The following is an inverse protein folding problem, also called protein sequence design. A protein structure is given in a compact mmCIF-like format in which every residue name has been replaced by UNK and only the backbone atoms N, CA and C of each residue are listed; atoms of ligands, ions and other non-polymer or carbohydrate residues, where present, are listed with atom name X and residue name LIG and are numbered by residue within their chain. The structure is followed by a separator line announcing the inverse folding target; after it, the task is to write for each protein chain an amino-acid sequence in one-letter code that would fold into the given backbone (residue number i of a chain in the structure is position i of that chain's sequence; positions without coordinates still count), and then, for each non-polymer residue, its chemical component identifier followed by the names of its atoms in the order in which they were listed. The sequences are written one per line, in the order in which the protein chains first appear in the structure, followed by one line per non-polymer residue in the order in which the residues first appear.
data_IF_100272511313
#
_entry.id   IF_100272511313
#
_cell.length_a   1.000
_cell.length_b   1.000
_cell.length_c   1.000
_cell.angle_alpha   90.00
_cell.angle_beta   90.00
_cell.angle_gamma   90.00
#
_symmetry.space_group_name_H-M   'P 1'
#
loop_
_entity.id
_entity.type
_entity.pdbx_description
1 polymer ?
#
# COMPACT_ATOMS: atom_id res chain seq x y z
N UNK A 1 13.48 -3.30 -2.65
CA UNK A 1 11.68 -2.07 -2.40
C UNK A 1 11.35 -2.21 -0.97
N UNK A 2 10.73 -1.26 -0.55
CA UNK A 2 10.21 -0.98 0.32
C UNK A 2 8.50 -1.64 0.68
N UNK A 3 7.53 -1.99 0.92
CA UNK A 3 6.41 -2.53 0.58
C UNK A 3 5.68 -2.22 2.16
N UNK A 4 4.85 -0.92 1.81
CA UNK A 4 3.53 -0.69 3.46
C UNK A 4 2.47 -1.21 3.48
N UNK A 5 2.50 -1.87 4.23
CA UNK A 5 1.20 -2.95 3.93
C UNK A 5 0.34 -1.96 5.53
N UNK A 6 -0.80 -1.99 5.08
CA UNK A 6 -1.78 -1.71 6.61
C UNK A 6 -2.96 -1.57 6.54
N UNK A 7 -3.99 -1.47 7.16
CA UNK A 7 -5.58 -1.32 7.52
C UNK A 7 -5.82 0.13 6.50
N UNK A 8 -6.85 -0.05 5.84
CA UNK A 8 -8.05 1.68 5.74
C UNK A 8 -7.56 2.92 7.04
N UNK A 9 -6.73 3.73 6.74
CA UNK A 9 -6.82 4.67 7.74
C UNK A 9 -5.44 4.70 8.69
N UNK A 10 -4.77 3.56 8.08
CA UNK A 10 -3.63 3.33 8.77
C UNK A 10 -2.44 4.27 8.87
N UNK A 11 -2.67 5.48 7.97
CA UNK A 11 -1.61 6.55 7.53
C UNK A 11 -0.68 5.99 6.35
N UNK A 12 -0.66 4.71 5.72
CA UNK A 12 0.09 4.78 4.65
C UNK A 12 0.61 5.34 3.89
N UNK A 13 -0.45 6.22 3.30
CA UNK A 13 -0.05 7.49 2.29
C UNK A 13 1.00 8.52 2.29
N UNK A 14 0.54 9.07 4.08
CA UNK A 14 1.10 10.35 4.20
C UNK A 14 2.67 9.16 4.77
N UNK A 15 2.88 8.03 5.18
CA UNK A 15 4.19 7.89 5.37
C UNK A 15 4.67 7.77 4.16
N UNK A 16 4.51 7.16 3.18
CA UNK A 16 5.24 7.26 1.81
C UNK A 16 5.23 8.52 1.33
N UNK A 17 4.57 9.40 1.34
CA UNK A 17 4.61 10.80 0.52
C UNK A 17 5.74 11.31 1.52
N UNK A 18 5.71 11.37 3.08
CA UNK A 18 6.89 12.13 3.34
C UNK A 18 8.21 11.03 3.29
N UNK A 19 8.57 9.67 2.78
CA UNK A 19 9.04 9.05 2.00
C UNK A 19 9.63 9.61 0.98
N UNK A 20 8.78 9.82 0.24
CA UNK A 20 9.31 10.09 -0.97
C UNK A 20 9.89 11.87 -0.66
N UNK A 21 9.12 12.51 -0.18
CA UNK A 21 9.89 14.22 0.11
C UNK A 21 10.80 14.33 0.88
N UNK A 22 11.45 13.43 1.73
CA UNK A 22 12.34 13.82 2.66
C UNK A 22 13.08 12.89 2.95
N UNK A 23 13.26 11.45 2.01
CA UNK A 23 13.95 10.38 1.89
C UNK A 23 14.25 10.07 0.73
N UNK A 24 13.75 10.80 -0.36
CA UNK A 24 14.35 10.45 -1.62
C UNK A 24 13.57 8.70 -2.21
N UNK A 25 13.04 8.38 -1.68
CA UNK A 25 12.16 7.62 -2.49
C UNK A 25 11.17 7.73 -3.20
N UNK A 26 11.71 6.38 -4.59
CA UNK A 26 10.69 6.80 -5.40
C UNK A 26 9.44 5.88 -5.40
N UNK A 27 8.17 6.11 -5.45
CA UNK A 27 6.70 5.35 -5.35
C UNK A 27 6.27 4.79 -6.72
N UNK A 28 6.28 3.62 -6.66
CA UNK A 28 5.72 2.61 -7.76
C UNK A 28 3.99 2.77 -8.00
N UNK A 29 4.27 3.27 -9.38
CA UNK A 29 2.77 3.90 -9.47
C UNK A 29 1.78 2.90 -10.08
N UNK A 30 0.70 2.63 -9.48
CA UNK A 30 0.00 1.51 -9.84
C UNK A 30 -0.73 2.11 -10.51
N UNK A 31 -2.02 0.84 -11.49
CA UNK A 31 -2.80 1.02 -11.90
C UNK A 31 -4.24 0.93 -11.47
N UNK A 32 -5.42 1.82 -12.11
CA UNK A 32 -7.04 1.88 -11.44
C UNK A 32 -7.64 1.79 -12.62
N UNK A 33 -8.86 1.91 -12.08
CA UNK A 33 -10.31 2.22 -13.79
C UNK A 33 -11.04 3.46 -12.97
N UNK A 34 -10.51 3.10 -11.36
CA UNK A 34 -11.42 4.26 -10.70
C UNK A 34 -11.19 5.89 -10.85
N UNK A 35 -12.51 6.72 -11.66
CA UNK A 35 -12.42 8.40 -12.07
C UNK A 35 -10.85 9.02 -11.50
N UNK A 36 -10.45 9.66 -12.11
CA UNK A 36 -9.50 10.97 -11.19
C UNK A 36 -10.57 12.05 -10.35
N UNK A 37 -9.75 11.45 -8.85
CA UNK A 37 -10.11 12.79 -7.89
C UNK A 37 -9.69 14.43 -8.35
N UNK A 38 -10.30 15.21 -7.64
CA UNK A 38 -9.19 16.35 -7.93
C UNK A 38 -8.43 16.59 -6.98
N UNK A 39 -7.51 17.28 -7.85
CA UNK A 39 -5.94 16.95 -7.11
C UNK A 39 -4.71 15.93 -7.61
N UNK A 40 -5.58 14.99 -7.73
CA UNK A 40 -4.85 13.85 -8.56
C UNK A 40 -4.29 13.71 -9.98
N UNK A 41 -3.32 13.17 -10.35
CA UNK A 41 -2.63 13.71 -11.63
C UNK A 41 -2.10 12.16 -12.14
N UNK A 42 -2.45 11.97 -13.76
CA UNK A 42 -2.36 10.83 -14.45
C UNK A 42 -0.81 10.96 -14.24
N UNK A 43 -0.33 9.20 -14.34
CA UNK A 43 0.97 8.65 -13.79
C UNK A 43 1.60 9.50 -13.08
N UNK A 44 1.15 10.26 -12.06
CA UNK A 44 1.86 10.70 -10.68
C UNK A 44 0.94 9.85 -9.58
N UNK A 45 -0.19 10.09 -9.30
CA UNK A 45 -1.20 9.51 -8.05
C UNK A 45 -1.61 7.80 -9.00
N UNK A 46 -1.68 8.05 -9.63
CA UNK A 46 -2.16 6.34 -10.58
C UNK A 46 -2.15 6.76 -11.89
N UNK A 47 -1.48 5.34 -12.50
CA UNK A 47 -2.15 4.95 -14.21
C UNK A 47 -3.60 4.51 -14.48
N UNK A 48 -4.24 5.90 -14.32
CA UNK A 48 -5.79 5.75 -14.13
C UNK A 48 -6.16 5.52 -16.08
N UNK A 49 -6.71 4.19 -16.44
CA UNK A 49 -7.15 3.77 -17.50
C UNK A 49 -8.51 3.02 -17.50
N UNK A 50 -8.87 2.29 -18.78
CA UNK A 50 -10.42 2.20 -19.05
C UNK A 50 -10.74 0.49 -18.15
N UNK A 51 -11.58 0.19 -17.72
CA UNK A 51 -11.61 -1.16 -17.25
C UNK A 51 -11.50 -2.37 -18.65
N UNK A 52 -11.82 -1.90 -20.02
CA UNK A 52 -11.16 -2.77 -20.79
C UNK A 52 -9.84 -3.03 -20.98
N UNK A 53 -9.00 -1.64 -21.30
CA UNK A 53 -7.83 -1.81 -20.84
C UNK A 53 -7.34 -2.50 -19.90
N UNK A 54 -7.61 -2.13 -18.39
CA UNK A 54 -7.18 -3.22 -17.43
C UNK A 54 -7.40 -4.82 -17.75
N UNK A 55 -9.06 -4.80 -18.14
CA UNK A 55 -9.35 -6.16 -18.30
C UNK A 55 -8.44 -6.87 -18.73
N UNK A 56 -7.92 -6.58 -20.14
CA UNK A 56 -6.60 -6.74 -21.13
C UNK A 56 -5.32 -6.89 -20.72
N UNK A 57 -5.10 -6.09 -19.51
CA UNK A 57 -3.94 -5.92 -19.42
C UNK A 57 -3.44 -7.39 -18.69
N UNK A 58 -5.34 -7.83 -17.45
CA UNK A 58 -5.12 -9.31 -16.47
C UNK A 58 -4.93 -10.35 -17.47
N UNK A 59 -5.69 -10.06 -18.88
CA UNK A 59 -5.58 -11.12 -19.39
C UNK A 59 -4.48 -11.73 -20.26
N UNK A 60 -3.30 -10.69 -20.22
CA UNK A 60 -1.93 -10.95 -20.77
C UNK A 60 -1.28 -10.80 -19.35
N UNK A 61 -1.38 -10.91 -18.47
CA UNK A 61 -0.28 -11.37 -17.23
C UNK A 61 0.51 -9.93 -17.05
N UNK A 62 -0.01 -9.06 -17.11
CA UNK A 62 0.64 -7.79 -17.12
C UNK A 62 0.68 -7.84 -15.55
N UNK A 63 -0.28 -7.46 -14.64
CA UNK A 63 0.00 -7.53 -13.22
C UNK A 63 0.05 -8.46 -12.64
N UNK A 64 1.21 -8.20 -11.35
CA UNK A 64 1.82 -8.71 -10.09
C UNK A 64 0.61 -8.92 -9.52
N UNK A 65 -0.34 -8.13 -9.11
CA UNK A 65 -1.53 -8.52 -8.48
C UNK A 65 -2.39 -7.29 -8.93
N UNK A 66 -3.87 -8.16 -8.91
CA UNK A 66 -4.68 -6.78 -8.71
C UNK A 66 -5.90 -7.32 -8.08
N UNK A 67 -6.83 -6.17 -7.23
CA UNK A 67 -7.98 -6.51 -6.77
C UNK A 67 -9.18 -5.81 -7.63
N UNK A 68 -10.60 -6.07 -7.46
CA UNK A 68 -11.61 -5.09 -7.63
C UNK A 68 -12.46 -5.01 -6.32
N UNK A 69 -13.34 -3.82 -6.65
CA UNK A 69 -14.01 -3.20 -5.21
C UNK A 69 -15.41 -2.84 -5.97
N UNK A 70 -16.17 -3.55 -5.31
CA UNK A 70 -17.47 -2.79 -5.32
C UNK A 70 -17.96 -2.03 -4.45
N UNK A 71 -18.22 -0.37 -4.87
CA UNK A 71 -18.20 0.46 -4.80
C UNK A 71 -20.13 1.20 -5.23
N UNK A 72 -20.62 2.63 -4.50
CA UNK A 72 -21.28 3.20 -4.55
C UNK A 72 -21.11 3.84 -6.29
N UNK A 73 -20.20 3.78 -6.63
CA UNK A 73 -20.46 4.45 -7.71
C UNK A 73 -19.79 3.51 -9.02
N UNK A 74 -19.96 2.13 -8.70
CA UNK A 74 -19.63 0.96 -9.71
C UNK A 74 -18.32 0.15 -9.53
N UNK A 75 -17.45 -0.50 -10.11
CA UNK A 75 -16.60 -2.15 -10.12
C UNK A 75 -15.83 -1.10 -10.60
N UNK A 76 -15.25 -0.98 -9.22
CA UNK A 76 -13.38 -0.17 -9.51
C UNK A 76 -12.08 -2.02 -9.61
N UNK A 77 -10.89 -1.33 -10.48
CA UNK A 77 -9.85 -2.12 -10.36
C UNK A 77 -8.19 -1.48 -9.86
N UNK A 78 -7.85 -1.99 -9.05
CA UNK A 78 -6.39 -1.52 -9.13
C UNK A 78 -5.36 -2.65 -9.23
N UNK A 79 -4.75 -2.67 -9.35
CA UNK A 79 -3.56 -3.39 -10.00
C UNK A 79 -2.40 -2.70 -9.91
N UNK A 80 -0.93 -3.72 -9.72
CA UNK A 80 0.67 -3.63 -9.92
C UNK A 80 1.09 -3.69 -11.16
N UNK A 81 1.82 -3.17 -12.01
CA UNK A 81 2.59 -4.14 -12.56
C UNK A 81 3.89 -5.20 -12.43
N UNK A 82 3.93 -6.42 -12.67
CA UNK A 82 4.74 -7.02 -12.28
C UNK A 82 6.07 -6.80 -12.45
N UNK A 83 6.37 -6.19 -13.88
CA UNK A 83 7.34 -5.24 -14.25
C UNK A 83 8.15 -4.28 -13.53
N UNK A 84 7.60 -3.07 -12.90
CA UNK A 84 7.79 -2.05 -11.95
C UNK A 84 8.19 -2.90 -10.57
N UNK A 85 7.39 -3.92 -10.59
CA UNK A 85 8.18 -5.15 -9.31
C UNK A 85 9.05 -5.68 -9.09
N UNK A 86 9.58 -5.80 -10.51
CA UNK A 86 10.81 -7.14 -10.80
C UNK A 86 11.94 -6.05 -10.89
N UNK A 87 12.12 -5.32 -11.32
CA UNK A 87 12.93 -4.07 -11.59
C UNK A 87 13.20 -2.77 -10.14
N UNK A 88 12.03 -2.90 -9.06
CA UNK A 88 11.95 -2.38 -8.23
C UNK A 88 13.49 -2.29 -8.01
N UNK A 89 14.23 -1.01 -7.22
CA UNK A 89 15.36 -1.00 -6.36
C UNK A 89 14.94 -0.94 -4.81
N UNK A 90 16.25 -0.63 -3.95
CA UNK A 90 15.90 -0.54 -2.81
C UNK A 90 15.65 1.17 -2.44
N UNK A 91 15.02 2.03 -3.14
CA UNK A 91 14.87 3.44 -3.43
C UNK A 91 13.13 3.27 -2.92
N UNK A 92 12.44 2.08 -3.84
CA UNK A 92 11.23 2.43 -4.53
C UNK A 92 10.15 1.76 -3.20
N UNK A 93 9.65 2.44 -3.48
CA UNK A 93 8.33 2.28 -2.54
C UNK A 93 6.78 2.09 -3.09
N UNK A 94 6.44 0.95 -2.33
CA UNK A 94 4.66 0.46 -2.89
C UNK A 94 4.24 0.35 -1.44
N UNK A 95 2.76 0.53 -1.55
CA UNK A 95 1.39 0.25 -0.98
C UNK A 95 0.47 -0.89 -1.36
N UNK A 96 0.54 -1.59 -0.96
CA UNK A 96 -0.12 -3.06 -0.94
C UNK A 96 -0.71 -3.83 0.38
N UNK A 97 -1.68 -4.83 -0.45
CA UNK A 97 -2.91 -5.43 0.50
C UNK A 97 -1.87 -6.56 0.67
N UNK A 98 -2.25 -7.39 2.13
CA UNK A 98 -1.46 -8.95 2.18
C UNK A 98 -1.97 -9.45 0.85
N UNK A 99 -2.94 -9.26 0.57
CA UNK A 99 -2.82 -10.47 -0.79
C UNK A 99 -2.08 -10.08 -1.84
N UNK A 100 -1.15 -8.79 -1.92
CA UNK A 100 -0.54 -8.38 -3.42
C UNK A 100 1.08 -8.66 -2.32
N UNK A 101 1.33 -8.27 -1.03
CA UNK A 101 2.30 -8.99 -0.74
C UNK A 101 2.44 -10.54 -0.68
N UNK A 102 1.73 -11.38 -0.78
CA UNK A 102 1.85 -12.85 -1.07
C UNK A 102 1.76 -12.96 -2.28
N UNK A 103 1.36 -12.63 -3.62
CA UNK A 103 1.67 -12.83 -5.05
C UNK A 103 3.14 -12.25 -5.12
N UNK A 104 3.40 -11.08 -4.93
CA UNK A 104 4.98 -10.96 -4.78
C UNK A 104 6.05 -11.62 -4.14
N UNK A 105 5.72 -11.76 -3.14
CA UNK A 105 6.95 -12.92 -2.57
C UNK A 105 6.83 -14.26 -3.24
N UNK A 106 5.36 -14.90 -4.00
CA UNK A 106 5.58 -15.93 -4.63
C UNK A 106 5.96 -16.02 -5.77
N UNK A 107 5.91 -14.81 -6.43
CA UNK A 107 6.78 -14.37 -7.49
C UNK A 107 8.37 -14.29 -7.61
N UNK A 108 8.83 -13.96 -6.06
CA UNK A 108 10.27 -13.97 -5.68
C UNK A 108 10.60 -13.12 -5.62
N UNK A 109 10.18 -12.04 -5.74
CA UNK A 109 10.10 -10.16 -5.49
C UNK A 109 11.06 -10.37 -4.12
N UNK A 110 12.04 -9.90 -4.48
CA UNK A 110 12.88 -9.60 -2.98
C UNK A 110 12.35 -7.78 -2.43
N UNK A 111 11.41 -7.81 -1.33
CA UNK A 111 11.01 -6.83 -0.66
C UNK A 111 10.80 -6.60 0.82
N UNK A 112 11.32 -5.76 1.44
CA UNK A 112 10.69 -5.91 2.97
C UNK A 112 9.41 -4.85 2.70
N UNK A 113 9.14 -5.84 3.99
CA UNK A 113 7.98 -5.43 4.37
C UNK A 113 7.32 -4.92 5.29
N UNK A 114 6.81 -3.76 5.54
CA UNK A 114 6.20 -3.12 6.76
C UNK A 114 4.74 -3.05 6.83
N UNK A 115 4.26 -3.63 7.96
CA UNK A 115 3.05 -3.10 8.79
C UNK A 115 3.02 -2.13 9.46
N UNK A 116 1.78 -1.44 8.68
CA UNK A 116 2.03 -0.10 9.31
C UNK A 116 0.58 -0.01 10.42
N UNK A 117 0.49 0.14 11.35
CA UNK A 117 -0.41 -0.62 11.92
C UNK A 117 -1.19 0.85 12.77
N UNK A 118 -2.57 0.71 12.99
CA UNK A 118 -2.91 1.67 13.76
C UNK A 118 -4.24 0.83 14.47
N UNK A 119 -4.62 1.53 15.81
CA UNK A 119 -5.73 0.73 16.52
C UNK A 119 -6.47 0.66 16.07
N UNK A 120 -7.82 0.19 16.13
CA UNK A 120 -9.52 0.47 15.67
C UNK A 120 -9.69 1.98 15.92
N UNK A 121 -9.87 2.07 17.56
CA UNK A 121 -10.46 3.26 17.91
C UNK A 121 -9.17 4.96 17.08
N UNK A 122 -8.45 4.33 16.78
CA UNK A 122 -7.56 5.23 15.40
C UNK A 122 -7.99 5.42 14.16
N UNK A 123 -8.05 4.05 13.67
CA UNK A 123 -8.91 3.90 12.41
C UNK A 123 -10.00 4.80 12.57
N UNK A 124 -11.29 4.41 13.34
CA UNK A 124 -12.97 5.03 13.12
C UNK A 124 -12.26 6.77 13.72
N UNK A 125 -11.48 7.09 14.12
CA UNK A 125 -11.40 8.43 14.43
C UNK A 125 -10.99 9.22 13.31
N UNK A 126 -10.09 8.39 12.85
CA UNK A 126 -9.40 8.89 11.27
C UNK A 126 -10.68 9.23 9.95
N UNK A 127 -11.26 7.93 10.32
CA UNK A 127 -12.27 7.80 9.55
C UNK A 127 -13.29 9.01 9.23
N UNK A 128 -13.69 9.24 10.53
CA UNK A 128 -14.96 9.91 11.05
C UNK A 128 -14.43 11.65 10.72
N UNK A 129 -13.17 11.86 10.85
CA UNK A 129 -12.40 13.16 10.96
C UNK A 129 -12.27 13.56 8.92
N UNK A 130 -12.52 12.39 8.33
CA UNK A 130 -12.55 12.97 6.96
C UNK A 130 -13.47 12.96 6.45
N UNK A 131 -14.88 12.33 7.15
CA UNK A 131 -16.11 13.26 6.65
C UNK A 131 -16.51 11.49 5.98
N UNK A 132 -15.78 10.41 5.86
CA UNK A 132 -16.05 8.91 5.25
C UNK A 132 -17.84 8.66 5.63
N UNK A 133 -18.34 8.35 4.71
CA UNK A 133 -19.79 8.22 4.86
C UNK A 133 -20.05 6.60 6.07
N UNK A 134 -20.75 6.54 6.83
CA UNK A 134 -20.68 5.41 7.95
C UNK A 134 -20.77 4.43 7.57
N UNK A 135 -21.76 3.63 6.25
CA UNK A 135 -21.58 2.39 5.88
C UNK A 135 -20.53 1.96 5.42
N UNK A 136 -19.93 3.25 4.37
CA UNK A 136 -18.40 2.84 4.08
C UNK A 136 -17.39 2.78 4.83
N UNK A 137 -17.66 3.49 5.75
CA UNK A 137 -16.43 2.78 7.14
C UNK A 137 -17.10 1.66 7.43
N UNK A 138 -18.12 1.26 7.95
CA UNK A 138 -18.49 0.16 8.17
C UNK A 138 -17.37 -1.16 7.54
N UNK A 139 -18.22 -1.05 6.03
CA UNK A 139 -18.07 -2.16 5.20
C UNK A 139 -16.15 -2.01 4.84
N UNK A 140 -15.55 -1.13 4.89
CA UNK A 140 -14.10 -1.25 4.86
C UNK A 140 -13.18 -1.81 6.09
N UNK A 141 -13.50 -1.68 7.48
CA UNK A 141 -13.46 -1.96 8.49
C UNK A 141 -13.61 -3.57 8.43
N UNK A 142 -14.84 -4.06 8.09
CA UNK A 142 -15.01 -5.32 8.02
C UNK A 142 -13.97 -6.27 6.87
N UNK A 143 -14.13 -5.77 5.76
CA UNK A 143 -13.13 -5.75 4.99
C UNK A 143 -11.83 -6.28 5.25
N UNK A 144 -11.24 -5.10 6.26
CA UNK A 144 -9.78 -4.66 6.65
C UNK A 144 -10.19 -6.45 7.33
N UNK A 145 -10.50 -6.04 8.66
CA UNK A 145 -10.87 -7.27 9.62
C UNK A 145 -10.47 -9.31 9.12
N UNK A 146 -10.79 -9.31 7.73
CA UNK A 146 -10.70 -10.70 7.10
C UNK A 146 -9.32 -10.10 6.37
N UNK A 147 -8.81 -9.14 5.68
CA UNK A 147 -8.08 -8.93 4.42
C UNK A 147 -6.74 -9.53 5.33
N UNK A 148 -6.85 -8.54 6.50
CA UNK A 148 -5.64 -8.40 7.72
C UNK A 148 -5.23 -9.58 8.52
N UNK A 149 -5.57 -10.40 8.54
CA UNK A 149 -5.99 -11.68 9.98
C UNK A 149 -4.70 -11.96 10.29
N UNK A 150 -4.17 -12.63 8.99
CA UNK A 150 -2.61 -13.05 8.85
C UNK A 150 -1.30 -12.10 8.67
N UNK A 151 -2.00 -10.88 8.30
CA UNK A 151 -0.95 -9.82 7.83
C UNK A 151 0.72 -9.51 8.76
N UNK A 152 0.44 -9.87 9.86
CA UNK A 152 1.35 -9.51 10.91
C UNK A 152 2.25 -11.02 10.51
N UNK A 153 2.52 -11.67 10.04
CA UNK A 153 3.28 -13.00 9.55
C UNK A 153 3.37 -12.61 8.16
N UNK A 154 2.89 -11.58 7.63
CA UNK A 154 3.81 -11.17 5.86
C UNK A 154 4.96 -10.47 6.18
N UNK A 155 5.09 -9.70 7.49
CA UNK A 155 5.35 -8.26 7.95
C UNK A 155 6.93 -8.71 8.01
N UNK A 156 7.80 -8.13 7.67
CA UNK A 156 9.33 -8.37 8.11
C UNK A 156 9.36 -7.20 9.19
N UNK A 157 8.56 -6.15 9.84
CA UNK A 157 8.50 -5.58 11.15
C UNK A 157 7.13 -4.65 10.82
N UNK A 158 6.58 -4.14 12.23
CA UNK A 158 5.09 -4.05 12.90
C UNK A 158 5.91 -2.47 13.41
N UNK A 159 5.54 -1.52 12.71
CA UNK A 159 5.55 0.03 12.96
C UNK A 159 4.36 0.66 13.29
N UNK A 160 4.11 0.99 14.62
CA UNK A 160 2.91 1.56 14.89
C UNK A 160 2.30 2.83 14.56
N UNK A 161 1.35 3.00 14.80
CA UNK A 161 0.72 4.91 14.08
C UNK A 161 -0.64 5.16 14.24
N UNK A 162 -1.11 5.69 15.92
CA UNK A 162 -1.81 5.34 16.67
C UNK A 162 -1.86 7.14 16.65
N UNK A 163 -3.46 7.77 17.22
CA UNK A 163 -4.16 8.93 17.39
C UNK A 163 -2.74 9.75 17.92
N UNK A 164 -1.41 9.69 18.93
CA UNK A 164 -0.61 10.36 18.98
C UNK A 164 0.43 9.92 18.91
N UNK A 165 0.94 9.21 18.05
CA UNK A 165 2.21 8.98 17.12
C UNK A 165 2.40 10.15 16.22
N UNK A 166 3.92 11.06 16.39
CA UNK A 166 4.07 11.81 15.91
C UNK A 166 4.62 11.36 14.39
N UNK A 167 4.18 12.04 13.23
CA UNK A 167 4.02 11.20 11.77
C UNK A 167 5.62 11.12 11.77
N UNK A 168 6.62 12.13 12.32
CA UNK A 168 8.15 12.12 11.75
C UNK A 168 8.80 10.41 12.28
N UNK A 169 8.41 10.60 13.89
CA UNK A 169 8.98 9.25 14.75
C UNK A 169 8.76 7.85 14.00
N UNK A 170 7.34 8.58 13.18
CA UNK A 170 6.59 6.94 12.46
C UNK A 170 7.50 6.89 11.19
N UNK A 171 8.17 7.67 10.64
CA UNK A 171 8.80 7.84 9.59
C UNK A 171 10.15 7.16 9.40
N UNK A 172 10.85 7.79 10.66
CA UNK A 172 11.96 7.56 11.23
C UNK A 172 12.27 6.11 11.85
N UNK A 173 10.88 5.75 12.14
CA UNK A 173 10.95 3.98 12.69
C UNK A 173 10.95 2.60 11.63
N UNK A 174 9.88 3.58 10.48
CA UNK A 174 10.16 3.08 9.09
C UNK A 174 11.21 2.89 8.59
N UNK A 175 11.92 3.95 8.24
CA UNK A 175 13.55 4.00 7.97
C UNK A 175 14.38 3.03 8.61
N UNK A 176 14.72 3.11 9.94
CA UNK A 176 15.74 2.77 10.95
C UNK A 176 15.29 1.32 10.63
N UNK A 177 14.36 0.93 10.78
CA UNK A 177 13.93 -1.10 10.33
C UNK A 177 14.21 -1.02 8.75
N UNK A 178 13.77 -0.16 7.88
CA UNK A 178 14.37 -0.59 6.35
C UNK A 178 15.63 -1.07 6.61
N UNK A 179 16.34 0.16 7.01
CA UNK A 179 17.50 0.03 6.37
C UNK A 179 18.19 -1.00 7.32
N UNK A 180 18.05 -1.27 8.48
CA UNK A 180 18.47 -2.61 9.35
C UNK A 180 17.89 -3.85 9.07
N UNK A 181 16.97 -4.09 8.07
CA UNK A 181 17.13 -4.99 7.34
C UNK A 181 17.25 -5.61 6.22
N UNK A 182 17.79 -4.20 5.50
CA UNK A 182 18.43 -4.31 3.96
C UNK A 182 19.78 -4.13 4.61
N UNK A 183 20.57 -3.84 5.55
CA UNK A 183 21.89 -4.37 5.71
C UNK A 183 22.39 -5.81 5.82
N UNK A 184 21.26 -6.28 7.11
CA UNK A 184 21.82 -7.36 7.17
C UNK A 184 21.23 -8.59 5.92
N UNK A 185 20.57 -8.13 5.22
CA UNK A 185 20.09 -9.08 3.54
C UNK A 185 21.73 -9.20 2.87
N UNK A 186 22.27 -7.68 3.30
CA UNK A 186 23.71 -8.02 2.06
C UNK A 186 24.99 -8.49 3.22
N UNK A 187 25.30 -8.79 4.12
CA UNK A 187 25.95 -8.94 4.87
C UNK A 187 25.60 -11.09 4.96
N UNK A 188 24.85 -11.42 4.66
CA UNK A 188 24.59 -12.76 4.27
C UNK A 188 24.32 -13.13 2.67
N UNK A 189 24.77 -12.41 1.92
CA UNK A 189 25.21 -12.73 0.57
C UNK A 189 27.04 -13.03 0.46
#
# INVERSE_FOLDING_TARGET
MLILMGKTASGKNLVRDQLVEKCHFSPIITYTTRPMRKGEKQDVTYHFISTDEFLKKINNGFFAEWKDYVTNDGLWYYGTALEDCVNATDNDVIILTPDGVRVLKKNGVNAIVIYLYSNLNTIKHRLKFRGDDLKEVERRISSDIKDFKDAEMLADRIVYNNLNDNIDNVVGNVLCWYEKILRSRQDEK
#
